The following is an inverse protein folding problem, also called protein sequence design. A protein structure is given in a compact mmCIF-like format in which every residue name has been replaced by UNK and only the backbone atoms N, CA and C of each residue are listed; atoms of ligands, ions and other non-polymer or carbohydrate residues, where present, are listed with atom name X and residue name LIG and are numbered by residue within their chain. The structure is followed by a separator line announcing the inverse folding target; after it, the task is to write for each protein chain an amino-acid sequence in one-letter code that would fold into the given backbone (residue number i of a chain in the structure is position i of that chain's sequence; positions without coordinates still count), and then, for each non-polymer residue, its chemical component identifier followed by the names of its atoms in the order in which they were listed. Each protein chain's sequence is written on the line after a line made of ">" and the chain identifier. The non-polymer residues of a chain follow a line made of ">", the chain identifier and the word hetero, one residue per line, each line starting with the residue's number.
data_IF_264090617484
#
_entry.id   IF_264090617484
#
_cell.length_a   1.000
_cell.length_b   1.000
_cell.length_c   1.000
_cell.angle_alpha   90.00
_cell.angle_beta   90.00
_cell.angle_gamma   90.00
#
_symmetry.space_group_name_H-M   'P 1'
#
loop_
_entity.id
_entity.type
_entity.pdbx_description
1 polymer ?
#
# COMPACT_ATOMS: atom_id res chain seq x y z
N UNK A 1 9.46 -11.68 -11.50
CA UNK A 1 8.09 -10.41 -11.01
C UNK A 1 8.40 -9.28 -10.45
N UNK A 2 8.53 -8.41 -10.09
CA UNK A 2 8.77 -6.89 -8.73
C UNK A 2 8.19 -7.47 -7.56
N UNK A 3 8.40 -8.23 -6.51
CA UNK A 3 8.07 -7.88 -5.35
C UNK A 3 7.03 -7.27 -5.10
N UNK A 4 6.00 -7.50 -4.99
CA UNK A 4 5.27 -5.49 -4.04
C UNK A 4 5.02 -5.81 -2.89
N UNK A 5 4.91 -4.70 -2.05
CA UNK A 5 4.69 -4.97 -0.74
C UNK A 5 3.41 -4.72 -0.15
N UNK A 6 2.40 -4.78 -1.20
CA UNK A 6 1.14 -4.92 -1.22
C UNK A 6 0.57 -5.93 -0.57
N UNK A 7 -0.13 -5.95 -0.22
CA UNK A 7 -1.43 -7.26 0.80
C UNK A 7 -2.23 -7.18 -1.03
N UNK A 8 -2.39 -6.69 -1.67
CA UNK A 8 -3.55 -6.37 -2.76
C UNK A 8 -2.98 -7.10 -3.56
N UNK A 9 -3.57 -7.93 -4.75
CA UNK A 9 -3.56 -8.04 -6.30
C UNK A 9 -4.45 -6.80 -6.67
N UNK A 10 -3.88 -5.28 -6.74
CA UNK A 10 -4.46 -4.17 -7.40
C UNK A 10 -4.07 -3.99 -8.55
N UNK A 11 -5.28 -3.00 -9.74
CA UNK A 11 -4.75 -3.30 -11.42
C UNK A 11 -3.85 -1.28 -10.70
N UNK A 12 -3.03 -1.78 -11.94
CA UNK A 12 -2.07 -0.56 -11.86
C UNK A 12 -1.43 -0.30 -10.90
N UNK A 13 -0.44 -1.33 -10.51
CA UNK A 13 0.87 -0.89 -9.67
C UNK A 13 1.57 -0.33 -9.87
N UNK A 14 2.35 0.23 -8.85
CA UNK A 14 3.27 1.41 -9.59
C UNK A 14 4.61 1.10 -8.79
N UNK A 15 4.72 -0.49 -8.35
CA UNK A 15 5.97 -0.40 -7.67
C UNK A 15 6.97 -0.92 -8.70
N UNK A 16 6.99 -0.69 -9.78
CA UNK A 16 7.73 -0.96 -11.18
C UNK A 16 8.59 0.31 -11.21
N UNK A 17 8.04 1.40 -11.16
CA UNK A 17 8.63 2.88 -11.37
C UNK A 17 9.19 3.43 -9.67
N UNK A 18 9.48 2.71 -8.80
CA UNK A 18 9.63 3.10 -7.54
C UNK A 18 11.48 3.36 -7.81
N UNK A 19 12.37 3.17 -8.79
CA UNK A 19 13.51 2.83 -9.10
C UNK A 19 13.84 5.05 -9.30
N UNK A 20 13.04 5.31 -10.67
CA UNK A 20 12.80 6.42 -10.42
C UNK A 20 12.09 7.70 -9.96
N UNK A 21 11.66 6.88 -8.98
CA UNK A 21 10.82 7.54 -8.26
C UNK A 21 11.94 8.04 -7.19
N UNK A 22 12.50 7.21 -6.37
CA UNK A 22 13.28 7.17 -5.47
C UNK A 22 14.57 8.21 -5.73
N UNK A 23 14.86 7.94 -7.02
CA UNK A 23 15.90 8.77 -7.54
C UNK A 23 15.80 10.50 -7.76
N UNK A 24 14.50 10.47 -7.91
CA UNK A 24 14.20 11.67 -7.81
C UNK A 24 13.91 12.27 -6.18
N UNK A 25 13.11 11.79 -5.22
CA UNK A 25 13.41 12.10 -3.69
C UNK A 25 14.58 12.50 -3.60
N UNK A 26 16.00 11.21 -3.84
CA UNK A 26 16.98 11.31 -3.67
C UNK A 26 18.22 12.89 -3.81
N UNK A 27 17.69 12.55 -5.15
CA UNK A 27 18.20 13.98 -6.65
C UNK A 27 17.66 15.70 -5.81
N UNK A 28 16.44 15.57 -5.11
CA UNK A 28 16.10 16.47 -4.68
C UNK A 28 15.87 17.05 -3.03
N UNK A 29 16.61 16.18 -2.45
CA UNK A 29 16.80 16.32 -0.83
C UNK A 29 15.78 15.90 0.30
N UNK A 30 14.42 15.04 -0.81
CA UNK A 30 13.54 14.63 0.38
C UNK A 30 13.40 13.84 0.70
N UNK A 31 14.55 12.95 0.70
CA UNK A 31 14.87 11.46 1.39
C UNK A 31 14.64 11.99 2.47
N UNK A 32 13.46 10.62 3.67
CA UNK A 32 13.38 11.16 4.93
C UNK A 32 11.68 11.80 5.15
N UNK A 33 11.28 12.25 4.52
CA UNK A 33 10.24 13.07 3.99
C UNK A 33 9.05 12.40 4.22
N UNK A 34 7.73 13.25 3.55
CA UNK A 34 6.63 12.33 3.43
C UNK A 34 6.58 12.21 2.63
N UNK A 35 5.46 11.80 1.91
CA UNK A 35 4.78 10.91 0.58
C UNK A 35 3.19 10.50 0.38
N UNK A 36 3.10 11.69 -0.14
CA UNK A 36 1.27 11.18 -0.55
C UNK A 36 0.86 10.48 -1.77
N UNK A 37 0.20 9.68 -1.83
CA UNK A 37 -0.19 8.88 -3.11
C UNK A 37 -2.01 8.88 -2.92
N UNK A 38 -2.71 10.31 -3.48
CA UNK A 38 -3.70 10.07 -3.72
C UNK A 38 -5.05 9.14 -4.20
N UNK A 39 -3.92 8.14 -5.07
CA UNK A 39 -4.79 7.55 -5.61
C UNK A 39 -4.29 6.20 -5.33
N UNK A 40 -3.72 5.49 -4.11
CA UNK A 40 -3.24 4.20 -3.68
C UNK A 40 -3.42 2.89 -4.31
N UNK A 41 -4.80 2.65 -4.28
CA UNK A 41 -5.05 1.41 -4.81
C UNK A 41 -4.41 0.35 -3.74
N UNK A 42 -3.52 -0.28 -4.34
CA UNK A 42 -2.75 -1.48 -3.46
C UNK A 42 -1.45 -0.41 -2.40
N UNK A 43 -1.15 0.50 -2.85
CA UNK A 43 -0.02 1.47 -1.88
C UNK A 43 1.43 0.77 -2.62
N UNK A 44 1.22 -0.17 -3.57
CA UNK A 44 2.98 -0.87 -3.71
C UNK A 44 3.87 -0.01 -4.03
N UNK A 45 3.50 1.14 -4.26
CA UNK A 45 4.91 2.09 -4.58
C UNK A 45 5.13 2.95 -3.16
N UNK A 46 3.87 3.54 -2.54
CA UNK A 46 4.72 4.43 -1.26
C UNK A 46 5.05 3.73 0.14
N UNK A 47 4.24 2.24 0.02
CA UNK A 47 5.09 1.20 0.97
C UNK A 47 6.78 0.39 1.19
N UNK A 48 6.48 0.49 -0.85
CA UNK A 48 8.11 0.22 -1.41
C UNK A 48 8.97 0.90 -0.47
N UNK A 49 8.67 2.76 -0.91
CA UNK A 49 9.41 4.19 -0.35
C UNK A 49 9.65 4.05 1.14
N UNK A 50 8.57 3.76 1.66
CA UNK A 50 8.65 3.26 3.35
C UNK A 50 9.77 2.49 3.53
N UNK A 51 9.51 1.26 2.95
CA UNK A 51 10.44 -0.33 3.90
C UNK A 51 11.77 0.12 3.37
N UNK A 52 11.66 0.44 2.33
CA UNK A 52 13.59 0.76 2.10
C UNK A 52 13.88 2.12 2.54
N UNK A 53 12.70 2.65 3.32
CA UNK A 53 13.58 3.99 4.31
C UNK A 53 13.98 5.12 3.50
N UNK A 54 13.29 5.12 1.83
CA UNK A 54 13.40 6.58 0.84
C UNK A 54 12.69 7.81 1.23
N UNK A 55 11.53 7.25 2.73
CA UNK A 55 10.31 8.17 2.85
C UNK A 55 10.12 7.97 3.99
N UNK A 56 9.52 8.72 5.18
CA UNK A 56 9.46 8.53 6.46
C UNK A 56 8.46 8.18 6.92
N UNK A 57 7.34 8.49 6.17
CA UNK A 57 5.71 8.58 6.54
C UNK A 57 5.51 8.63 5.44
N UNK A 58 4.25 7.93 4.39
CA UNK A 58 2.86 7.67 3.57
C UNK A 58 1.86 8.41 4.43
N UNK A 59 0.87 9.31 3.03
CA UNK A 59 -0.04 9.52 3.10
C UNK A 59 -0.87 8.83 1.86
N UNK A 60 -1.97 7.57 2.50
CA UNK A 60 -2.64 7.10 1.37
C UNK A 60 -4.24 7.62 1.16
N UNK A 61 -4.52 8.29 0.00
CA UNK A 61 -6.09 8.41 0.00
C UNK A 61 -6.36 7.35 -1.78
N UNK A 62 -7.82 7.39 -1.66
CA UNK A 62 -8.29 6.36 -2.69
C UNK A 62 -9.85 6.98 -2.62
N UNK A 63 -10.42 7.50 -3.99
CA UNK A 63 -11.78 7.63 -4.05
C UNK A 63 -12.46 6.29 -3.74
N UNK A 64 -12.22 5.36 -4.21
CA UNK A 64 -12.80 4.13 -3.72
C UNK A 64 -13.10 3.46 -2.02
N UNK A 65 -14.36 3.92 -1.45
CA UNK A 65 -14.29 4.10 -0.17
C UNK A 65 -13.90 2.37 -0.07
N UNK A 66 -13.85 1.26 -0.49
CA UNK A 66 -13.39 -0.28 -0.78
C UNK A 66 -12.01 -0.91 -0.47
N UNK A 67 -11.52 0.51 -1.02
CA UNK A 67 -10.03 0.43 -0.96
C UNK A 67 -9.01 1.34 0.73
N UNK A 68 -9.97 2.47 0.37
CA UNK A 68 -10.39 2.92 1.72
C UNK A 68 -10.39 2.03 3.46
N UNK A 69 -11.42 1.69 3.02
CA UNK A 69 -11.89 0.87 4.23
C UNK A 69 -10.81 -0.73 4.53
N UNK A 70 -10.66 -0.59 3.32
CA UNK A 70 -9.73 -2.25 3.66
C UNK A 70 -8.33 -1.63 4.13
N UNK A 71 -7.57 -0.48 3.75
CA UNK A 71 -6.44 0.15 4.61
C UNK A 71 -6.69 0.70 6.19
N UNK A 72 -8.11 1.52 6.21
CA UNK A 72 -8.72 1.94 7.71
C UNK A 72 -8.61 0.46 8.31
N UNK A 73 -9.04 -0.69 7.96
CA UNK A 73 -9.13 -1.87 8.81
C UNK A 73 -8.11 -2.34 8.87
N UNK A 74 -7.20 -2.60 8.32
CA UNK A 74 -5.16 -2.90 8.29
C UNK A 74 -4.97 -2.06 9.58
N UNK A 75 -4.95 -0.93 9.76
CA UNK A 75 -4.61 0.59 10.61
C UNK A 75 -4.71 0.38 11.86
N UNK A 76 -6.70 0.47 11.88
CA UNK A 76 -7.08 0.52 13.20
C UNK A 76 -7.75 -0.74 13.53
N UNK A 77 -7.97 -1.92 13.00
CA UNK A 77 -8.84 -3.02 13.22
C UNK A 77 -7.99 -4.46 13.09
N UNK A 78 -6.84 -4.10 13.43
CA UNK A 78 -5.63 -4.94 12.91
C UNK A 78 -5.86 -6.22 13.01
N UNK A 79 -6.40 -6.93 14.40
CA UNK A 79 -6.72 -8.16 15.27
C UNK A 79 -7.94 -8.79 14.97
N UNK A 80 -8.91 -8.20 14.10
CA UNK A 80 -10.19 -8.25 13.59
C UNK A 80 -10.66 -8.63 12.63
N UNK A 81 -9.21 -7.96 11.89
CA UNK A 81 -9.37 -8.26 10.19
C UNK A 81 -8.35 -9.39 9.82
N UNK A 82 -7.38 -9.61 11.34
CA UNK A 82 -6.57 -10.80 10.48
C UNK A 82 -7.58 -12.26 10.89
N UNK A 83 -8.07 -11.82 12.05
CA UNK A 83 -9.04 -13.43 12.54
C UNK A 83 -10.16 -13.44 11.24
N UNK A 84 -10.20 -12.37 10.67
CA UNK A 84 -11.41 -12.72 9.76
C UNK A 84 -11.17 -13.69 8.05
N UNK A 85 -10.05 -12.79 8.21
CA UNK A 85 -9.03 -13.67 6.76
C UNK A 85 -9.15 -15.24 7.39
N UNK A 86 -8.82 -15.53 8.63
CA UNK A 86 -8.21 -16.99 9.34
C UNK A 86 -9.43 -17.93 9.21
N UNK A 87 -10.57 -17.37 9.42
CA UNK A 87 -11.86 -17.82 9.73
C UNK A 87 -13.15 -17.66 8.87
N UNK A 88 -12.56 -16.72 7.95
CA UNK A 88 -13.83 -16.96 7.21
C UNK A 88 -13.80 -18.44 5.88
N UNK A 89 -15.23 -19.13 5.97
CA UNK A 89 -14.35 -20.25 5.38
C UNK A 89 -14.74 -19.95 3.85
N UNK A 90 -13.81 -21.01 3.02
CA UNK A 90 -13.84 -21.09 1.81
C UNK A 90 -14.60 -21.45 1.11
N UNK A 91 -16.01 -21.43 0.71
CA UNK A 91 -17.26 -21.92 -0.22
C UNK A 91 -17.63 -20.99 -1.77
N UNK A 92 -18.02 -21.80 -2.18
CA UNK A 92 -18.57 -21.16 -3.75
C UNK A 92 -19.55 -19.81 -3.56
N UNK A 93 -20.08 -19.94 -2.33
CA UNK A 93 -21.47 -18.52 -1.47
C UNK A 93 -19.86 -17.34 -1.35
N UNK A 94 -18.92 -17.76 -0.83
CA UNK A 94 -18.25 -17.05 0.28
C UNK A 94 -17.52 -16.31 -1.06
N UNK A 95 -16.92 -17.05 -2.40
CA UNK A 95 -16.44 -16.46 -3.14
C UNK A 95 -16.94 -15.71 -4.31
#
# INVERSE_FOLDING_TARGET
>A
MSATPSPLRYPGGKAAIQDMISAIICSNNLAGGHYAEPYAGGGGLALSLLFKQYIHEIHLNDLDRSVWSFWYSILNNTEQFINKIMTTPITIEEW
#
